data_IF_327424476422
#
_entry.id   IF_327424476422
#
_cell.length_a   1.000
_cell.length_b   1.000
_cell.length_c   1.000
_cell.angle_alpha   90.00
_cell.angle_beta   90.00
_cell.angle_gamma   90.00
#
_symmetry.space_group_name_H-M   'P 1'
#
loop_
_entity.id
_entity.type
_entity.pdbx_description
1 polymer ?
#
# COMPACT_ATOMS: atom_id res chain seq x y z
N UNK A 1 -4.18 -29.85 11.59
CA UNK A 1 -5.82 -29.71 11.53
C UNK A 1 -6.16 -28.32 10.77
N UNK A 2 -5.83 -27.95 9.42
CA UNK A 2 -5.97 -27.20 8.34
C UNK A 2 -7.79 -26.87 7.94
N UNK A 3 -7.67 -25.89 8.70
CA UNK A 3 -9.08 -25.45 8.84
C UNK A 3 -9.37 -24.96 7.75
N UNK A 4 -10.32 -25.64 6.94
CA UNK A 4 -10.87 -25.12 5.56
C UNK A 4 -11.61 -24.05 5.75
N UNK A 5 -11.12 -22.76 5.35
CA UNK A 5 -11.93 -21.26 5.57
C UNK A 5 -13.02 -21.50 4.15
N UNK A 6 -14.55 -22.15 4.62
CA UNK A 6 -15.22 -21.39 3.94
C UNK A 6 -16.07 -20.21 3.30
N UNK A 7 -15.04 -19.18 4.08
CA UNK A 7 -15.56 -18.13 3.37
C UNK A 7 -15.58 -17.73 1.91
N UNK A 8 -16.74 -16.88 1.39
CA UNK A 8 -16.58 -16.26 -0.05
C UNK A 8 -15.91 -15.55 -0.40
N UNK A 9 -15.06 -14.91 0.58
CA UNK A 9 -13.94 -13.72 -0.03
C UNK A 9 -13.33 -14.32 -1.17
N UNK A 10 -12.59 -15.17 -1.12
CA UNK A 10 -11.60 -15.79 -2.28
C UNK A 10 -12.37 -16.05 -3.30
N UNK A 11 -13.55 -16.40 -3.58
CA UNK A 11 -14.50 -16.53 -4.95
C UNK A 11 -14.62 -15.15 -5.52
N UNK A 12 -15.10 -14.16 -4.50
CA UNK A 12 -15.47 -12.90 -5.13
C UNK A 12 -14.54 -11.85 -5.41
N UNK A 13 -13.08 -12.14 -4.54
CA UNK A 13 -11.81 -10.96 -4.89
C UNK A 13 -10.98 -12.08 -6.41
N UNK A 14 -11.28 -13.58 -6.87
CA UNK A 14 -11.04 -14.21 -8.04
C UNK A 14 -11.82 -13.80 -8.93
N UNK A 15 -13.36 -13.47 -8.80
CA UNK A 15 -14.08 -12.69 -9.35
C UNK A 15 -14.15 -11.57 -10.25
N UNK A 16 -13.71 -11.00 -9.43
CA UNK A 16 -13.25 -9.41 -9.38
C UNK A 16 -11.87 -9.05 -10.35
N UNK A 17 -10.98 -10.24 -10.09
CA UNK A 17 -9.83 -9.77 -11.07
C UNK A 17 -10.18 -10.84 -12.56
N UNK A 18 -11.48 -11.68 -12.52
CA UNK A 18 -11.39 -12.39 -13.85
C UNK A 18 -12.21 -11.29 -14.73
N UNK A 19 -13.20 -10.31 -13.82
CA UNK A 19 -13.99 -9.39 -14.91
C UNK A 19 -13.48 -8.38 -15.18
N UNK A 20 -11.87 -8.26 -14.53
CA UNK A 20 -10.26 -7.27 -14.87
C UNK A 20 -9.72 -7.77 -16.24
N UNK A 21 -10.17 -9.03 -16.58
CA UNK A 21 -9.47 -10.34 -17.44
C UNK A 21 -8.66 -10.91 -17.33
N UNK A 22 -7.54 -11.08 -16.20
CA UNK A 22 -6.87 -12.06 -15.64
C UNK A 22 -5.81 -11.53 -14.53
N UNK A 23 -5.56 -12.36 -13.46
CA UNK A 23 -4.48 -12.12 -12.45
C UNK A 23 -3.50 -11.96 -12.68
N UNK A 24 -2.67 -10.97 -12.65
CA UNK A 24 -0.87 -11.04 -12.65
C UNK A 24 -0.47 -11.93 -12.44
N UNK A 25 0.71 -12.04 -12.97
CA UNK A 25 1.72 -13.40 -12.77
C UNK A 25 2.38 -12.65 -11.68
N UNK A 26 2.99 -13.62 -10.99
CA UNK A 26 3.88 -13.82 -9.70
C UNK A 26 4.95 -13.06 -9.90
N UNK A 27 5.57 -13.15 -11.03
CA UNK A 27 6.74 -12.07 -11.74
C UNK A 27 6.45 -10.67 -11.80
N UNK A 28 5.28 -10.56 -12.57
CA UNK A 28 4.52 -9.09 -12.60
C UNK A 28 4.64 -8.70 -11.02
N UNK A 29 3.76 -9.32 -10.35
CA UNK A 29 3.34 -9.01 -9.31
C UNK A 29 4.81 -8.88 -7.96
N UNK A 30 5.78 -9.62 -8.06
CA UNK A 30 6.80 -9.17 -7.46
C UNK A 30 7.53 -7.98 -8.10
N UNK A 31 7.79 -7.46 -9.68
CA UNK A 31 7.83 -6.51 -10.22
C UNK A 31 7.61 -5.26 -9.78
N UNK A 32 6.31 -5.61 -9.21
CA UNK A 32 5.36 -4.11 -8.54
C UNK A 32 5.42 -3.98 -7.42
N UNK A 33 5.89 -4.84 -6.33
CA UNK A 33 6.03 -5.10 -5.44
C UNK A 33 7.67 -4.08 -4.79
N UNK A 34 8.02 -4.65 -5.77
CA UNK A 34 9.46 -3.80 -5.70
C UNK A 34 9.18 -2.09 -6.27
N UNK A 35 8.96 -1.80 -7.21
CA UNK A 35 8.46 -0.46 -7.75
C UNK A 35 7.80 0.37 -6.43
N UNK A 36 7.06 -0.27 -6.16
CA UNK A 36 6.18 0.32 -5.27
C UNK A 36 6.68 0.86 -3.95
N UNK A 37 7.82 -0.19 -3.47
CA UNK A 37 8.59 0.16 -2.39
C UNK A 37 9.75 1.02 -2.34
N UNK A 38 10.31 0.97 -3.52
CA UNK A 38 10.94 2.01 -3.92
C UNK A 38 10.47 3.77 -3.76
N UNK A 39 9.11 3.83 -4.35
CA UNK A 39 7.89 4.86 -4.37
C UNK A 39 7.68 5.32 -3.15
N UNK A 40 7.31 4.62 -1.99
CA UNK A 40 7.27 4.17 -0.66
C UNK A 40 8.02 4.73 -0.02
N UNK A 41 9.34 4.26 -0.32
CA UNK A 41 10.46 4.77 0.32
C UNK A 41 10.85 6.42 0.32
N UNK A 42 10.66 6.85 -1.43
CA UNK A 42 10.68 8.04 -1.95
C UNK A 42 10.11 8.80 -1.26
N UNK A 43 8.65 8.97 -1.33
CA UNK A 43 7.86 9.78 -1.05
C UNK A 43 7.91 9.51 0.99
N UNK A 44 8.23 8.34 1.49
CA UNK A 44 7.95 8.79 2.84
C UNK A 44 8.94 9.35 3.57
N UNK A 45 10.09 9.60 2.70
CA UNK A 45 11.14 10.72 3.04
C UNK A 45 11.12 12.14 2.57
N UNK A 46 10.30 12.21 1.81
CA UNK A 46 9.56 13.99 1.36
C UNK A 46 8.34 13.74 2.29
N UNK A 47 7.52 13.06 2.58
CA UNK A 47 6.59 13.65 3.97
C UNK A 47 7.41 13.92 4.89
N UNK A 48 8.50 12.96 5.31
CA UNK A 48 9.30 13.55 6.89
C UNK A 48 9.49 15.02 6.65
N UNK A 49 10.49 15.41 5.50
CA UNK A 49 11.17 16.46 4.80
C UNK A 49 9.65 18.01 5.19
N UNK A 50 8.64 17.25 4.87
CA UNK A 50 7.24 18.61 4.36
C UNK A 50 6.84 18.40 6.64
N UNK A 51 6.94 17.25 6.97
CA UNK A 51 6.89 17.36 8.59
C UNK A 51 7.39 18.18 9.32
N UNK A 52 8.41 18.27 9.04
CA UNK A 52 9.27 18.93 9.90
C UNK A 52 8.73 20.46 9.71
N UNK A 53 8.75 20.93 8.76
CA UNK A 53 8.30 22.27 7.87
C UNK A 53 6.86 22.77 8.54
N UNK A 54 5.97 21.98 8.95
CA UNK A 54 4.33 22.23 9.49
C UNK A 54 4.66 22.48 10.69
N UNK A 55 3.53 23.29 11.10
CA UNK A 55 2.86 23.63 12.45
C UNK A 55 2.72 22.36 13.09
N UNK A 56 3.43 21.64 14.53
CA UNK A 56 3.25 20.47 15.31
C UNK A 56 1.96 20.25 15.57
N UNK A 57 1.17 19.31 15.67
CA UNK A 57 0.02 18.83 15.89
C UNK A 57 -1.41 19.84 15.22
N UNK A 58 -0.82 20.00 13.84
CA UNK A 58 -1.88 20.52 12.80
C UNK A 58 -2.39 19.52 12.14
N UNK A 59 -3.38 19.61 11.65
CA UNK A 59 -3.80 18.61 10.65
C UNK A 59 -2.66 18.46 9.74
N UNK A 60 -2.42 19.26 8.80
CA UNK A 60 -1.61 19.02 8.14
C UNK A 60 -0.15 18.30 9.17
N UNK A 61 0.08 18.21 9.56
CA UNK A 61 1.13 17.38 10.19
C UNK A 61 0.68 15.95 10.79
N UNK A 62 -0.56 15.76 11.38
CA UNK A 62 -1.49 14.45 11.71
C UNK A 62 -1.11 13.87 10.28
N UNK A 63 -1.51 14.45 9.11
CA UNK A 63 -2.26 13.97 7.87
C UNK A 63 -0.57 12.79 7.42
N UNK A 64 0.67 14.08 8.00
CA UNK A 64 1.87 13.30 7.51
C UNK A 64 2.21 12.02 8.43
N UNK A 65 2.25 12.68 9.53
CA UNK A 65 2.82 11.45 10.40
C UNK A 65 2.33 10.36 9.85
N UNK A 66 0.79 10.56 10.26
CA UNK A 66 -0.13 9.33 9.95
C UNK A 66 -0.09 8.70 8.25
N UNK A 67 0.30 8.84 7.47
CA UNK A 67 0.43 8.48 6.42
C UNK A 67 2.39 7.61 6.06
N UNK A 68 2.73 8.27 6.95
CA UNK A 68 4.44 8.00 7.20
C UNK A 68 3.87 6.07 7.78
N UNK A 69 3.89 6.77 9.34
CA UNK A 69 3.24 5.41 10.05
C UNK A 69 2.99 4.25 8.82
N UNK A 70 1.50 4.08 8.06
CA UNK A 70 0.95 3.23 7.61
C UNK A 70 2.11 2.77 6.48
N UNK A 71 2.87 3.73 6.06
CA UNK A 71 3.96 3.07 4.98
C UNK A 71 4.62 2.68 5.53
N UNK A 72 5.47 2.64 6.69
CA UNK A 72 6.43 2.24 7.36
C UNK A 72 5.99 0.87 7.85
N UNK A 73 4.46 0.58 8.31
CA UNK A 73 3.78 -0.59 8.64
C UNK A 73 3.87 -1.54 7.22
N UNK A 74 3.09 -0.83 6.16
CA UNK A 74 3.23 -2.12 4.93
C UNK A 74 4.45 -2.29 4.19
N UNK A 75 5.48 -1.67 4.36
CA UNK A 75 6.88 -2.19 4.19
C UNK A 75 7.46 -2.90 4.87
N UNK A 76 7.17 -3.27 6.25
CA UNK A 76 7.53 -4.84 6.69
C UNK A 76 7.07 -5.53 6.71
N UNK A 77 5.84 -5.53 5.85
CA UNK A 77 4.95 -6.69 5.12
C UNK A 77 5.77 -7.42 4.51
N UNK A 78 5.77 -8.85 4.43
CA UNK A 78 6.47 -9.76 3.11
C UNK A 78 4.95 -10.04 1.96
N UNK A 79 5.57 -10.12 0.90
CA UNK A 79 4.59 -10.71 -0.07
C UNK A 79 4.66 -11.89 -0.04
N UNK A 80 2.93 -12.45 -0.10
CA UNK A 80 2.59 -13.68 0.34
C UNK A 80 2.88 -14.89 -0.84
N UNK A 81 3.33 -16.40 -1.11
CA UNK A 81 3.38 -17.01 -1.67
C UNK A 81 2.21 -17.35 -2.76
N UNK A 82 1.16 -16.74 -2.45
CA UNK A 82 -0.54 -17.46 -2.94
C UNK A 82 -0.24 -16.07 -3.78
N UNK A 83 -1.20 -16.18 -5.25
CA UNK A 83 -1.68 -15.58 -6.11
C UNK A 83 -2.37 -13.94 -5.66
N UNK A 84 -3.38 -14.86 -4.97
CA UNK A 84 -4.45 -13.72 -4.03
C UNK A 84 -3.39 -12.86 -3.22
N UNK A 85 -2.92 -13.66 -1.95
CA UNK A 85 -2.01 -12.97 -0.78
C UNK A 85 -1.04 -11.80 -1.27
N UNK A 86 0.03 -12.26 -2.54
CA UNK A 86 0.49 -11.27 -3.71
C UNK A 86 -0.22 -10.18 -3.35
N UNK A 87 -0.87 -10.83 -4.67
CA UNK A 87 -2.16 -9.53 -5.27
C UNK A 87 -2.46 -8.55 -4.53
N UNK A 88 -2.96 -9.10 -2.87
CA UNK A 88 -3.48 -8.08 -1.75
C UNK A 88 -2.38 -7.38 -1.10
N UNK A 89 -1.17 -7.61 -1.06
CA UNK A 89 0.15 -6.96 -0.77
C UNK A 89 0.43 -5.76 -1.68
N UNK A 90 0.06 -6.11 -3.14
CA UNK A 90 0.71 -5.40 -3.89
C UNK A 90 -0.11 -3.98 -3.88
N UNK A 91 -1.32 -4.50 -3.80
CA UNK A 91 -2.85 -3.44 -3.41
C UNK A 91 -2.88 -2.54 -2.59
N UNK A 92 -2.30 -3.24 -1.19
CA UNK A 92 -1.90 -2.59 0.13
C UNK A 92 -0.61 -1.37 -0.18
N UNK A 93 0.72 -2.19 -0.72
CA UNK A 93 1.49 -1.11 -1.17
C UNK A 93 1.24 0.29 -1.92
N UNK A 94 0.19 0.32 -2.80
CA UNK A 94 -0.14 0.97 -3.99
C UNK A 94 -1.22 1.70 -3.28
N UNK A 95 -1.48 1.37 -2.42
CA UNK A 95 -2.88 2.42 -1.77
C UNK A 95 -2.64 3.40 -0.96
N UNK A 96 -1.07 3.04 -0.09
CA UNK A 96 0.15 3.69 0.91
C UNK A 96 0.44 4.73 0.38
N UNK A 97 1.01 4.65 -1.61
CA UNK A 97 1.53 5.62 -2.13
C UNK A 97 0.56 6.56 -2.04
N UNK A 98 -0.77 6.34 -2.75
CA UNK A 98 -1.37 6.84 -2.99
C UNK A 98 -1.66 7.93 -1.58
N UNK A 99 -1.84 7.70 -0.39
CA UNK A 99 -2.10 7.96 0.90
C UNK A 99 -0.65 9.01 1.30
N UNK A 100 0.62 8.81 0.97
CA UNK A 100 1.24 9.77 1.00
C UNK A 100 1.12 10.41 0.18
N UNK A 101 1.08 10.23 -1.08
CA UNK A 101 0.73 11.88 -2.17
C UNK A 101 -0.62 12.63 -1.98
N UNK A 102 -1.64 11.91 -1.18
CA UNK A 102 -2.59 12.72 -0.82
C UNK A 102 -1.77 13.55 0.80
N UNK A 103 -1.52 13.35 1.52
CA UNK A 103 -1.17 13.79 2.18
C UNK A 103 0.48 15.39 1.99
N UNK A 104 0.93 15.07 0.94
CA UNK A 104 1.76 15.39 0.38
C UNK A 104 1.12 16.73 -0.36
N UNK A 105 0.10 16.26 -1.12
CA UNK A 105 -0.69 17.48 -1.46
C UNK A 105 -1.47 18.45 -0.85
N UNK A 106 -1.86 18.05 0.11
CA UNK A 106 -2.80 19.28 1.88
C UNK A 106 -1.83 19.98 1.86
N UNK A 107 -0.49 19.55 2.11
CA UNK A 107 0.79 20.59 2.32
C UNK A 107 0.74 21.41 1.59
N UNK A 108 0.38 21.34 0.36
CA UNK A 108 0.70 22.11 -0.62
C UNK A 108 -0.16 23.43 -0.71
N UNK A 109 -1.51 23.15 -0.41
CA UNK A 109 -2.22 24.55 -0.25
C UNK A 109 -2.63 25.15 1.14
#
# INVERSE_FOLDING_TARGET
MKTTDTSPAPRIIVAAFDAGQRMPSREDLATLDEQLRDELARLAGLARGAALTVPPRSRAWYALTAAIDAAEDADRLVMGNGPLTAALHVAELARRVLGLRDALEVTQQ
#
